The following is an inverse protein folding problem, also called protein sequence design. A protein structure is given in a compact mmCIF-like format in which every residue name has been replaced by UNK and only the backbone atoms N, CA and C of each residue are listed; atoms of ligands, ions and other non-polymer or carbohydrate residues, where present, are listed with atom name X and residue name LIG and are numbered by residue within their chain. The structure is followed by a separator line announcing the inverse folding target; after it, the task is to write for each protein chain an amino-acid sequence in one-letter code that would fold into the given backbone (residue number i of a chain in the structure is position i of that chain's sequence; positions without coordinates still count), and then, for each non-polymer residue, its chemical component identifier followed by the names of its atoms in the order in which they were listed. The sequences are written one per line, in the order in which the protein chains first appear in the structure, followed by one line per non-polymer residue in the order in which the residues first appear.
data_IF_559011447132
#
_entry.id   IF_559011447132
#
_cell.length_a   1.000
_cell.length_b   1.000
_cell.length_c   1.000
_cell.angle_alpha   90.00
_cell.angle_beta   90.00
_cell.angle_gamma   90.00
#
_symmetry.space_group_name_H-M   'P 1'
#
loop_
_entity.id
_entity.type
_entity.pdbx_description
1 polymer ?
#
# COMPACT_ATOMS: atom_id res chain seq x y z
N UNK A 1 -4.59 14.08 8.13
CA UNK A 1 -3.87 13.74 9.39
C UNK A 1 -4.57 12.10 9.72
N UNK A 2 -6.05 11.72 9.21
CA UNK A 2 -5.86 10.46 9.72
C UNK A 2 -5.37 9.95 8.52
N UNK A 3 -5.81 10.37 7.11
CA UNK A 3 -5.66 9.72 5.87
C UNK A 3 -3.98 9.72 5.92
N UNK A 4 -3.13 10.35 6.02
CA UNK A 4 -1.98 10.95 5.87
C UNK A 4 -1.24 9.64 6.74
N UNK A 5 -1.47 9.61 8.17
CA UNK A 5 -1.23 8.69 9.06
C UNK A 5 -1.59 7.03 8.21
N UNK A 6 -2.57 6.60 8.19
CA UNK A 6 -2.93 5.22 7.25
C UNK A 6 -1.66 5.45 6.27
N UNK A 7 -1.62 6.22 5.36
CA UNK A 7 -0.64 5.71 4.11
C UNK A 7 0.41 5.86 4.91
N UNK A 8 0.70 6.35 5.79
CA UNK A 8 2.55 6.04 6.09
C UNK A 8 2.65 4.85 6.95
N UNK A 9 1.92 4.30 7.60
CA UNK A 9 1.81 2.53 8.00
C UNK A 9 1.88 1.85 7.02
N UNK A 10 0.83 2.15 5.94
CA UNK A 10 0.28 1.36 4.98
C UNK A 10 1.79 1.07 3.78
N UNK A 11 2.34 1.84 3.93
CA UNK A 11 4.05 2.19 2.78
C UNK A 11 4.90 1.83 3.79
N UNK A 12 4.83 1.41 4.83
CA UNK A 12 6.02 1.43 5.62
C UNK A 12 6.77 -0.11 5.48
N UNK A 13 5.73 -1.01 5.86
CA UNK A 13 6.37 -2.59 5.63
C UNK A 13 6.74 -2.52 4.36
N UNK A 14 5.83 -2.18 3.05
CA UNK A 14 6.21 -3.22 1.96
C UNK A 14 7.77 -2.57 1.31
N UNK A 15 8.35 -1.44 2.20
CA UNK A 15 9.88 -1.08 1.24
C UNK A 15 10.83 -2.59 2.70
N UNK A 16 10.60 -3.21 3.18
CA UNK A 16 10.98 -4.23 3.50
C UNK A 16 10.86 -5.77 3.05
N UNK A 17 10.20 -5.50 1.87
CA UNK A 17 9.85 -6.80 1.27
C UNK A 17 11.48 -6.84 0.50
N UNK A 18 12.21 -8.31 0.21
CA UNK A 18 13.10 -8.89 -0.12
C UNK A 18 12.33 -9.17 -1.83
N UNK A 19 12.78 -8.88 -2.43
CA UNK A 19 12.10 -8.96 -4.22
C UNK A 19 13.31 -9.17 -4.81
N UNK A 20 13.18 -9.97 -5.82
CA UNK A 20 14.07 -10.94 -6.61
C UNK A 20 15.18 -9.67 -7.64
N UNK A 21 14.61 -8.62 -7.59
CA UNK A 21 15.33 -7.39 -8.48
C UNK A 21 16.09 -6.48 -6.91
N UNK A 22 15.94 -7.06 -6.09
CA UNK A 22 16.32 -6.06 -4.56
C UNK A 22 15.98 -7.08 -4.05
N UNK A 23 17.15 -7.83 -3.82
CA UNK A 23 16.77 -8.61 -2.56
C UNK A 23 17.66 -8.10 -0.98
N UNK A 24 16.91 -8.46 -0.26
CA UNK A 24 17.33 -8.22 0.98
C UNK A 24 18.62 -9.05 1.59
N UNK A 25 19.79 -8.25 1.57
CA UNK A 25 21.21 -9.64 2.11
C UNK A 25 21.49 -9.45 3.55
N UNK A 26 21.74 -10.37 4.15
CA UNK A 26 22.68 -10.27 5.39
C UNK A 26 23.67 -11.02 5.11
N UNK A 27 25.09 -9.86 5.39
CA UNK A 27 26.68 -10.15 4.98
C UNK A 27 26.81 -10.96 6.27
N UNK A 28 26.32 -11.08 7.30
CA UNK A 28 27.04 -11.46 8.76
C UNK A 28 27.44 -13.16 8.32
N UNK A 29 28.54 -13.71 9.11
CA UNK A 29 29.36 -14.71 8.60
C UNK A 29 28.08 -16.01 9.51
N UNK A 30 28.58 -17.12 8.99
CA UNK A 30 27.53 -18.27 9.83
C UNK A 30 25.61 -18.18 9.31
N UNK A 31 25.01 -17.35 8.99
CA UNK A 31 23.51 -17.28 8.75
C UNK A 31 23.15 -18.52 7.71
N UNK A 32 22.31 -19.15 8.08
CA UNK A 32 21.05 -20.20 7.01
C UNK A 32 20.83 -19.43 6.15
N UNK A 33 20.97 -18.10 5.93
CA UNK A 33 20.15 -17.34 4.70
C UNK A 33 21.15 -15.96 4.49
N UNK A 34 22.24 -16.69 3.59
CA UNK A 34 22.71 -14.64 3.23
C UNK A 34 21.84 -13.69 2.25
N UNK A 35 20.57 -14.36 2.00
CA UNK A 35 19.62 -13.51 1.20
C UNK A 35 18.34 -14.15 1.45
N UNK A 36 17.55 -12.99 1.64
CA UNK A 36 15.98 -13.27 2.19
C UNK A 36 15.14 -13.60 0.50
N UNK A 37 14.69 -15.01 0.43
CA UNK A 37 14.45 -15.00 -0.07
C UNK A 37 13.14 -14.41 -0.90
N UNK A 38 12.80 -14.12 -2.47
CA UNK A 38 11.42 -12.96 -2.10
C UNK A 38 9.99 -13.59 -1.82
N UNK A 39 9.47 -12.19 -1.99
CA UNK A 39 8.20 -12.59 -1.07
C UNK A 39 8.64 -12.38 0.86
N UNK A 40 9.51 -12.42 0.73
CA UNK A 40 9.97 -12.66 2.48
C UNK A 40 9.86 -11.03 3.13
N UNK A 41 9.38 -10.64 4.06
CA UNK A 41 9.29 -9.77 4.95
C UNK A 41 9.72 -9.45 6.20
N UNK A 42 10.75 -8.58 6.60
CA UNK A 42 11.43 -8.30 7.92
C UNK A 42 11.09 -6.76 8.64
N UNK A 43 11.19 -7.56 9.44
CA UNK A 43 10.51 -6.08 10.90
C UNK A 43 11.60 -5.72 11.06
N UNK A 44 12.38 -6.21 11.30
CA UNK A 44 13.87 -5.53 11.42
C UNK A 44 14.71 -5.55 10.05
N UNK A 45 15.32 -4.19 9.77
CA UNK A 45 16.20 -4.17 8.96
C UNK A 45 16.90 -2.91 9.69
N UNK A 46 17.95 -3.05 10.91
CA UNK A 46 18.28 -2.43 11.33
C UNK A 46 20.14 -3.10 10.91
N UNK A 47 20.61 -1.76 9.92
CA UNK A 47 22.51 -2.68 9.96
C UNK A 47 23.10 -1.67 11.02
N UNK A 48 22.82 -1.34 12.13
CA UNK A 48 23.88 -1.16 12.93
C UNK A 48 24.13 -2.06 13.85
N UNK A 49 25.82 -1.64 14.20
CA UNK A 49 26.11 -2.55 15.69
C UNK A 49 25.97 -1.99 17.40
N UNK A 50 24.98 -1.34 17.02
CA UNK A 50 24.42 -0.81 18.65
C UNK A 50 24.56 -1.55 19.70
N UNK A 51 23.68 -2.56 19.80
CA UNK A 51 23.76 -3.84 20.91
C UNK A 51 25.30 -5.01 20.35
N UNK A 52 25.75 -4.71 19.86
CA UNK A 52 27.14 -6.01 19.27
C UNK A 52 27.69 -5.42 20.35
N UNK A 53 28.08 -5.57 21.39
CA UNK A 53 29.21 -5.20 22.56
C UNK A 53 30.79 -5.88 22.61
N UNK A 54 30.92 -6.23 21.34
CA UNK A 54 32.20 -6.71 20.51
C UNK A 54 32.56 -8.08 21.34
N UNK A 55 31.73 -8.98 21.76
CA UNK A 55 32.00 -10.46 22.44
C UNK A 55 31.90 -11.06 21.05
N UNK A 56 32.14 -12.46 21.42
CA UNK A 56 32.42 -13.29 20.18
C UNK A 56 31.18 -14.36 19.75
N UNK A 57 30.07 -14.60 20.69
CA UNK A 57 28.94 -15.14 20.94
C UNK A 57 27.78 -13.89 20.55
N UNK A 58 28.24 -12.62 21.31
CA UNK A 58 26.93 -11.40 20.74
C UNK A 58 26.77 -11.26 19.87
N UNK A 59 26.65 -12.55 18.24
CA UNK A 59 26.17 -11.68 16.63
C UNK A 59 24.86 -11.66 16.80
N UNK A 60 24.00 -11.33 17.82
CA UNK A 60 22.48 -10.85 17.63
C UNK A 60 22.38 -9.74 18.61
N UNK A 61 23.00 -9.12 17.85
CA UNK A 61 22.30 -7.37 18.75
C UNK A 61 21.16 -7.20 17.66
N UNK A 62 20.37 -6.27 18.32
CA UNK A 62 19.01 -5.83 17.95
C UNK A 62 18.92 -5.17 16.37
N UNK A 63 20.39 -5.02 16.06
CA UNK A 63 20.63 -5.06 14.40
C UNK A 63 20.52 -6.37 13.93
N UNK A 64 19.72 -6.80 13.40
CA UNK A 64 19.34 -7.84 12.75
C UNK A 64 18.35 -7.73 11.45
N UNK A 65 19.00 -8.35 10.53
CA UNK A 65 18.04 -8.66 9.15
C UNK A 65 17.92 -10.41 9.71
N UNK A 66 16.69 -10.44 9.99
CA UNK A 66 16.26 -11.74 10.60
C UNK A 66 15.95 -12.29 9.22
N UNK A 67 16.73 -13.07 8.95
CA UNK A 67 16.49 -14.14 7.55
C UNK A 67 15.50 -15.67 7.57
N UNK A 68 14.55 -15.05 8.30
CA UNK A 68 12.90 -16.24 8.65
C UNK A 68 11.69 -15.18 8.00
N UNK A 69 10.79 -16.00 7.78
CA UNK A 69 9.41 -15.44 7.48
C UNK A 69 8.97 -15.13 8.85
N UNK A 70 8.23 -14.00 9.37
CA UNK A 70 7.76 -12.96 10.51
C UNK A 70 6.78 -12.94 10.28
N UNK A 71 5.91 -11.89 11.20
CA UNK A 71 4.59 -11.22 11.45
C UNK A 71 4.43 -10.21 10.30
N UNK A 72 5.71 -9.68 10.03
CA UNK A 72 5.68 -8.56 9.26
C UNK A 72 4.65 -8.82 7.74
N UNK A 73 5.31 -10.00 7.56
CA UNK A 73 4.67 -10.56 6.39
C UNK A 73 2.78 -10.84 6.20
N UNK A 74 2.39 -11.49 6.95
CA UNK A 74 1.02 -11.49 7.16
C UNK A 74 0.62 -9.54 7.26
N UNK A 75 1.16 -8.99 8.44
CA UNK A 75 0.68 -7.45 8.48
C UNK A 75 0.93 -7.09 6.90
N UNK A 76 1.77 -6.88 5.78
CA UNK A 76 1.94 -6.39 4.60
C UNK A 76 0.61 -7.26 3.79
N UNK A 77 0.06 -8.38 3.75
CA UNK A 77 -1.34 -9.11 2.88
C UNK A 77 -2.22 -8.86 3.68
N UNK A 78 -2.49 -8.27 4.78
CA UNK A 78 -3.35 -7.64 5.71
C UNK A 78 -3.83 -6.20 4.81
N UNK A 79 -2.81 -5.37 5.07
CA UNK A 79 -3.02 -3.41 4.23
C UNK A 79 -3.02 -4.25 3.04
N UNK A 80 -2.99 -5.52 2.38
CA UNK A 80 -3.04 -5.48 0.56
C UNK A 80 -4.94 -5.84 0.66
N UNK A 81 -5.00 -6.61 1.20
CA UNK A 81 -6.44 -6.97 1.52
C UNK A 81 -7.50 -5.99 2.36
N UNK A 82 -7.29 -5.52 2.97
CA UNK A 82 -8.02 -4.59 4.18
C UNK A 82 -8.63 -2.96 3.54
N UNK A 83 -6.92 -2.51 2.94
CA UNK A 83 -6.70 -1.13 2.77
C UNK A 83 -6.85 -0.92 1.35
N UNK A 84 -7.86 0.10 1.17
CA UNK A 84 -7.88 0.75 -0.31
C UNK A 84 -6.65 1.27 -0.81
N UNK A 85 -6.26 1.00 -2.25
CA UNK A 85 -5.13 1.59 -2.78
C UNK A 85 -5.12 3.48 -3.41
N UNK A 86 -6.53 3.77 -3.43
CA UNK A 86 -6.93 4.67 -3.62
C UNK A 86 -8.22 5.12 -3.47
N UNK A 87 -8.22 6.41 -2.33
CA UNK A 87 -9.69 6.90 -1.93
C UNK A 87 -10.05 8.21 -2.59
N UNK A 88 -11.33 8.48 -3.21
CA UNK A 88 -11.71 9.18 -3.83
C UNK A 88 -13.27 9.88 -3.24
N UNK A 89 -12.62 11.40 -2.43
CA UNK A 89 -14.74 11.54 -1.92
C UNK A 89 -14.97 12.53 -3.26
N UNK A 90 -16.28 11.94 -4.00
CA UNK A 90 -16.50 12.46 -5.13
C UNK A 90 -17.15 13.75 -5.00
N UNK A 91 -17.49 14.42 -3.88
CA UNK A 91 -18.13 15.63 -3.42
C UNK A 91 -17.12 16.92 -3.75
N UNK A 92 -15.91 16.15 -2.74
CA UNK A 92 -14.67 17.79 -2.44
C UNK A 92 -13.41 17.09 -3.36
N UNK A 93 -13.58 15.92 -4.30
CA UNK A 93 -12.65 15.63 -5.45
C UNK A 93 -11.00 15.70 -4.27
N UNK A 94 -11.53 15.52 -2.79
CA UNK A 94 -10.25 14.94 -2.41
C UNK A 94 -9.41 13.70 -2.34
N UNK A 95 -8.47 13.42 -2.78
CA UNK A 95 -8.03 12.40 -3.52
C UNK A 95 -6.28 12.28 -2.23
N UNK A 96 -6.77 10.90 -1.71
CA UNK A 96 -6.17 10.32 -0.80
C UNK A 96 -4.92 8.89 -1.63
N UNK A 97 -4.04 8.83 -2.02
CA UNK A 97 -3.01 7.52 -2.20
C UNK A 97 -2.44 6.90 -1.05
N UNK A 98 -3.17 5.16 -1.41
CA UNK A 98 -2.07 4.45 -0.48
C UNK A 98 -0.99 3.74 -0.68
N UNK A 99 -1.65 3.14 -2.19
CA UNK A 99 -0.22 2.42 -3.07
C UNK A 99 0.88 3.31 -3.14
N UNK A 100 1.91 2.50 -3.85
CA UNK A 100 2.96 3.14 -4.82
C UNK A 100 2.55 3.96 -6.02
N UNK A 101 1.39 3.58 -6.69
CA UNK A 101 1.15 4.34 -7.62
C UNK A 101 1.16 6.42 -7.28
N UNK A 102 1.31 7.13 -8.67
CA UNK A 102 0.84 8.38 -8.84
C UNK A 102 -0.05 8.57 -8.89
N UNK A 103 -1.23 9.34 -8.63
CA UNK A 103 -2.64 9.34 -9.05
C UNK A 103 -3.24 11.08 -8.82
N UNK A 104 -3.92 11.55 -9.58
CA UNK A 104 -4.19 12.95 -9.37
C UNK A 104 -5.55 13.19 -10.08
N UNK A 105 -6.20 13.88 -9.02
CA UNK A 105 -7.37 15.21 -9.91
C UNK A 105 -6.88 15.44 -11.50
N UNK A 106 -7.49 14.43 -12.77
CA UNK A 106 -6.95 15.62 -14.04
C UNK A 106 -8.13 16.44 -14.71
N UNK A 107 -8.82 15.79 -14.82
CA UNK A 107 -10.10 16.56 -15.00
C UNK A 107 -11.55 16.13 -14.00
N UNK A 108 -12.46 17.49 -13.68
CA UNK A 108 -13.45 17.25 -13.14
C UNK A 108 -14.70 17.73 -13.86
N UNK A 109 -16.05 17.14 -13.66
CA UNK A 109 -17.42 17.18 -14.40
C UNK A 109 -18.54 17.21 -13.66
N UNK A 110 -19.68 17.67 -14.22
CA UNK A 110 -20.74 17.14 -13.36
C UNK A 110 -21.34 15.99 -13.29
N UNK A 111 -21.09 15.01 -14.19
CA UNK A 111 -21.16 13.90 -13.94
C UNK A 111 -19.75 12.64 -13.75
N UNK A 112 -18.65 13.34 -13.62
CA UNK A 112 -17.42 12.71 -13.80
C UNK A 112 -16.45 13.10 -13.27
N UNK A 113 -15.25 12.69 -12.38
CA UNK A 113 -13.74 12.78 -11.87
C UNK A 113 -13.37 11.91 -12.68
N UNK A 114 -12.19 12.13 -13.91
CA UNK A 114 -11.39 11.89 -14.27
C UNK A 114 -9.52 11.67 -13.67
N UNK A 115 -9.66 10.74 -13.15
CA UNK A 115 -8.08 10.80 -12.60
C UNK A 115 -6.61 10.34 -13.38
N UNK A 116 -5.83 10.49 -13.14
CA UNK A 116 -4.72 10.29 -14.08
C UNK A 116 -3.78 9.59 -12.65
N UNK A 117 -2.95 8.81 -13.81
CA UNK A 117 -2.90 7.30 -12.82
C UNK A 117 -1.15 7.13 -13.40
N UNK A 118 -0.56 6.59 -13.09
CA UNK A 118 0.99 6.55 -13.63
C UNK A 118 1.06 5.69 -12.35
N UNK A 119 1.85 4.38 -12.67
CA UNK A 119 2.41 3.66 -12.30
C UNK A 119 4.27 3.81 -12.84
N UNK A 120 5.40 4.32 -11.86
CA UNK A 120 6.80 4.27 -12.40
C UNK A 120 7.67 3.38 -12.20
N UNK A 121 6.86 2.32 -11.82
CA UNK A 121 7.32 0.92 -11.84
C UNK A 121 7.69 0.03 -12.64
N UNK A 122 8.61 -1.07 -12.46
CA UNK A 122 9.09 -2.37 -13.29
C UNK A 122 8.08 -3.02 -13.18
N UNK A 123 6.78 -2.87 -12.04
CA UNK A 123 5.80 -4.07 -11.88
C UNK A 123 4.40 -3.69 -11.80
N UNK A 124 3.69 -4.67 -12.51
CA UNK A 124 2.36 -3.96 -12.94
C UNK A 124 1.83 -4.30 -11.18
N UNK A 125 0.41 -2.71 -11.28
CA UNK A 125 0.21 -2.33 -9.86
C UNK A 125 -1.72 -2.38 -10.13
N UNK A 126 -1.81 -2.97 -9.34
CA UNK A 126 -3.71 -3.32 -9.43
C UNK A 126 -4.08 -2.70 -7.92
N UNK A 127 -4.31 -1.19 -7.90
CA UNK A 127 -4.60 -0.56 -6.44
C UNK A 127 -6.67 -0.46 -6.41
N UNK A 128 -7.07 -0.98 -5.40
CA UNK A 128 -8.22 -0.65 -5.28
C UNK A 128 -8.70 0.47 -4.88
N UNK A 129 -9.77 0.80 -5.93
CA UNK A 129 -10.58 2.29 -5.60
C UNK A 129 -11.74 2.68 -4.58
N UNK A 130 -11.56 3.14 -3.63
CA UNK A 130 -12.33 3.36 -2.92
C UNK A 130 -13.20 5.02 -3.31
N UNK A 131 -14.27 4.81 -4.43
CA UNK A 131 -14.89 6.20 -4.76
C UNK A 131 -16.34 6.45 -3.95
N UNK A 132 -16.91 7.48 -3.21
CA UNK A 132 -17.61 7.69 -1.95
C UNK A 132 -18.02 9.12 -2.01
N UNK A 133 -19.12 9.56 -1.92
CA UNK A 133 -19.47 10.71 -1.39
C UNK A 133 -18.97 11.22 0.63
N UNK A 134 -19.34 12.25 0.69
CA UNK A 134 -19.48 12.63 1.96
C UNK A 134 -20.05 12.19 2.74
N UNK A 135 -21.29 11.75 2.90
CA UNK A 135 -22.49 11.28 3.20
C UNK A 135 -22.07 9.66 3.20
N UNK A 136 -21.57 9.24 2.17
CA UNK A 136 -21.64 7.51 2.61
C UNK A 136 -19.97 7.24 3.35
N UNK A 137 -19.43 8.33 3.25
CA UNK A 137 -18.22 7.89 4.01
C UNK A 137 -18.38 7.89 5.64
N UNK A 138 -19.32 8.83 5.71
CA UNK A 138 -19.96 9.04 7.13
C UNK A 138 -20.74 8.11 7.75
N UNK A 139 -21.35 6.55 6.71
CA UNK A 139 -22.36 6.21 7.29
C UNK A 139 -22.04 4.88 6.93
N UNK A 140 -20.69 4.78 6.33
CA UNK A 140 -20.05 3.34 5.57
C UNK A 140 -19.43 2.61 6.00
N UNK A 141 -20.05 1.54 7.34
CA UNK A 141 -19.51 0.21 7.62
C UNK A 141 -18.50 -0.67 6.86
N UNK A 142 -16.96 -0.38 7.10
CA UNK A 142 -16.35 -1.38 5.65
C UNK A 142 -16.53 -2.82 5.89
N UNK A 143 -16.92 -3.45 7.13
CA UNK A 143 -17.50 -5.12 7.11
C UNK A 143 -15.94 -5.25 7.25
N UNK A 144 -15.93 -6.93 7.26
CA UNK A 144 -14.67 -7.70 7.28
C UNK A 144 -14.05 -7.89 6.10
N UNK A 145 -14.53 -7.51 4.41
CA UNK A 145 -14.16 -8.05 3.39
C UNK A 145 -14.33 -5.95 2.36
N UNK A 146 -13.28 -5.30 2.92
CA UNK A 146 -13.80 -3.73 2.51
C UNK A 146 -13.61 -3.65 1.07
N UNK A 147 -12.55 -4.30 0.63
CA UNK A 147 -12.62 -4.29 -0.63
C UNK A 147 -13.29 -5.32 -1.72
N UNK A 148 -13.89 -5.92 -1.26
CA UNK A 148 -15.18 -6.96 -2.12
C UNK A 148 -15.71 -6.01 -3.25
N UNK A 149 -16.24 -6.38 -4.00
CA UNK A 149 -16.80 -5.56 -5.09
C UNK A 149 -16.37 -3.90 -6.19
N UNK A 150 -15.21 -3.61 -4.83
CA UNK A 150 -14.69 -2.58 -5.46
C UNK A 150 -13.84 -2.67 -7.21
N UNK A 151 -13.82 -1.58 -7.68
CA UNK A 151 -13.28 -1.43 -9.08
C UNK A 151 -11.18 -1.85 -8.25
N UNK A 152 -10.53 -3.01 -9.27
CA UNK A 152 -9.73 -3.08 -9.29
C UNK A 152 -8.79 -2.28 -10.63
N UNK A 153 -8.04 -1.19 -9.79
CA UNK A 153 -7.37 -0.78 -11.60
C UNK A 153 -5.67 -1.75 -11.94
N UNK A 154 -6.28 -1.93 -12.74
CA UNK A 154 -5.09 -2.32 -13.42
C UNK A 154 -4.06 -1.25 -14.30
N UNK A 155 -2.84 -1.11 -13.78
CA UNK A 155 -1.59 -0.55 -13.69
C UNK A 155 -0.48 -1.16 -14.83
N UNK A 156 -0.53 -1.08 -16.15
CA UNK A 156 0.86 -2.09 -16.24
C UNK A 156 2.64 -1.44 -15.81
N UNK A 157 3.42 -1.88 -16.38
CA UNK A 157 4.88 -1.32 -15.93
C UNK A 157 5.15 -0.10 -16.63
N UNK A 158 5.26 0.75 -15.76
CA UNK A 158 5.94 2.16 -16.94
C UNK A 158 4.66 3.16 -17.59
N UNK A 159 3.60 3.04 -17.17
CA UNK A 159 2.31 3.23 -18.08
C UNK A 159 1.77 4.65 -17.17
N UNK A 160 1.07 5.56 -18.00
CA UNK A 160 0.15 6.63 -17.15
C UNK A 160 -1.01 6.58 -18.07
N UNK A 161 -2.02 6.32 -17.17
CA UNK A 161 -3.90 6.46 -18.01
C UNK A 161 -4.62 6.99 -17.27
N UNK A 162 -5.56 7.66 -18.15
CA UNK A 162 -6.37 8.65 -17.68
C UNK A 162 -8.10 7.74 -17.31
N UNK A 163 -8.31 7.33 -15.89
CA UNK A 163 -9.55 6.99 -15.69
C UNK A 163 -10.57 7.59 -15.10
N UNK A 164 -12.24 7.54 -15.62
CA UNK A 164 -13.15 7.84 -15.22
C UNK A 164 -13.77 7.46 -14.13
N UNK A 165 -14.03 7.76 -13.38
CA UNK A 165 -14.90 7.72 -11.99
C UNK A 165 -16.19 8.59 -12.14
N UNK A 166 -17.45 8.24 -12.18
CA UNK A 166 -18.61 8.24 -12.13
C UNK A 166 -19.11 9.24 -11.06
N UNK A 167 -19.65 10.27 -10.99
CA UNK A 167 -20.06 10.99 -9.49
C UNK A 167 -21.44 10.22 -9.91
N UNK A 168 -22.00 9.11 -8.57
CA UNK A 168 -23.61 9.13 -8.08
C UNK A 168 -24.19 10.23 -8.42
N UNK A 169 -24.80 11.20 -9.53
CA UNK A 169 -26.06 11.74 -9.66
C UNK A 169 -27.04 11.71 -8.02
N UNK A 170 -26.91 12.92 -7.20
CA UNK A 170 -28.10 13.08 -6.48
C UNK A 170 -29.26 12.88 -7.31
N UNK A 171 -29.78 11.37 -7.79
CA UNK A 171 -31.32 11.45 -8.14
C UNK A 171 -31.88 11.26 -7.21
N UNK A 172 -32.80 12.55 -6.93
CA UNK A 172 -34.21 12.68 -5.55
C UNK A 172 -34.91 10.96 -5.48
N UNK A 173 -33.99 10.30 -4.53
CA UNK A 173 -34.72 9.39 -3.49
C UNK A 173 -36.56 10.34 -3.60
N UNK A 174 -37.04 10.92 -4.28
CA UNK A 174 -38.65 11.16 -3.96
C UNK A 174 -39.29 9.63 -3.39
N UNK A 175 -39.30 9.57 -2.49
CA UNK A 175 -40.32 7.88 -2.54
C UNK A 175 -41.75 8.59 -2.12
N UNK A 176 -42.43 8.31 -3.36
CA UNK A 176 -44.21 8.19 -3.14
C UNK A 176 -44.49 7.16 -2.20
#
# INVERSE_FOLDING_TARGET
MWLDLLRDIARCLPQYVSRADRPISDVRTGKRWPVMPPGWVNERVNLSDWEVRGEPWEEIGVGEIFGGSCWSEPAVLNTIAEVPGIILNLDTCELAVLDHVHAQVFRVSPETITLRLTNSTAFPAAPVLLAETSAERTTRWLGSNPLAGLPKLHLPPFTTLDYPVQRKSAVRMKME
#
